data_IF_047321107425
#
_entry.id   IF_047321107425
#
_cell.length_a   1.000
_cell.length_b   1.000
_cell.length_c   1.000
_cell.angle_alpha   90.00
_cell.angle_beta   90.00
_cell.angle_gamma   90.00
#
_symmetry.space_group_name_H-M   'P 1'
#
loop_
_entity.id
_entity.type
_entity.pdbx_description
1 polymer ?
#
# COMPACT_ATOMS: atom_id res chain seq x y z
N UNK A 1 0.70 49.39 38.74
CA UNK A 1 1.04 50.29 38.00
C UNK A 1 0.74 49.99 36.73
N UNK A 2 0.30 50.28 35.86
CA UNK A 2 -0.27 50.32 34.52
C UNK A 2 0.64 50.28 33.63
N UNK A 3 1.12 49.64 32.19
CA UNK A 3 1.09 50.13 31.34
C UNK A 3 1.03 49.68 30.29
N UNK A 4 -0.60 49.72 29.84
CA UNK A 4 -0.64 49.74 28.63
C UNK A 4 -0.24 50.70 27.37
N UNK A 5 0.28 50.70 26.42
CA UNK A 5 -0.08 51.53 25.00
C UNK A 5 0.24 50.60 24.04
N UNK A 6 -0.78 50.90 23.37
CA UNK A 6 -1.50 50.58 21.63
C UNK A 6 -1.18 51.78 21.19
N UNK A 7 -0.47 51.78 19.85
CA UNK A 7 -0.96 52.60 18.68
C UNK A 7 -0.32 52.03 17.64
N UNK A 8 -0.95 51.20 16.72
CA UNK A 8 -1.74 52.08 15.56
C UNK A 8 -1.13 53.08 14.60
N UNK A 9 -1.05 52.98 13.19
CA UNK A 9 -1.53 53.78 12.56
C UNK A 9 -0.76 53.70 11.12
N UNK A 10 -1.40 53.63 9.70
CA UNK A 10 -0.78 53.90 8.37
C UNK A 10 -0.97 52.97 7.60
N UNK A 11 -1.17 52.34 6.81
CA UNK A 11 -2.76 53.05 5.70
C UNK A 11 -2.08 53.50 4.39
N UNK A 12 -2.73 52.89 3.88
CA UNK A 12 -2.43 53.39 2.04
C UNK A 12 -2.53 51.93 1.06
N UNK A 13 -3.73 50.98 1.04
CA UNK A 13 -4.75 50.86 0.22
C UNK A 13 -4.33 51.67 -1.37
N UNK A 14 -5.03 50.65 -2.30
CA UNK A 14 -5.85 50.67 -3.69
C UNK A 14 -4.77 50.48 -4.88
N UNK A 15 -5.52 48.86 -5.89
CA UNK A 15 -6.25 48.66 -5.90
C UNK A 15 -6.34 48.57 -7.88
N UNK A 16 -6.57 47.68 -8.24
CA UNK A 16 -6.99 47.74 -9.97
C UNK A 16 -6.26 47.40 -11.15
N UNK A 17 -6.07 46.64 -11.71
CA UNK A 17 -6.95 46.10 -12.73
C UNK A 17 -6.01 44.65 -13.83
N UNK A 18 -7.04 43.84 -13.58
CA UNK A 18 -7.47 43.06 -14.77
C UNK A 18 -8.88 43.52 -15.72
N UNK A 19 -8.95 43.35 -16.76
CA UNK A 19 -9.33 41.81 -17.28
C UNK A 19 -9.19 42.00 -18.76
N UNK A 20 -9.17 40.46 -19.28
CA UNK A 20 -9.42 39.85 -20.20
C UNK A 20 -9.63 38.81 -20.49
N UNK A 21 -11.14 37.51 -20.52
CA UNK A 21 -11.61 37.30 -21.76
C UNK A 21 -10.77 37.39 -22.81
N UNK A 22 -10.68 35.77 -23.59
CA UNK A 22 -12.22 34.73 -23.65
C UNK A 22 -11.57 33.88 -24.38
N UNK A 23 -12.32 33.08 -24.43
CA UNK A 23 -12.25 31.56 -25.79
C UNK A 23 -11.85 30.10 -25.30
N UNK A 24 -12.60 29.45 -24.94
CA UNK A 24 -13.22 27.90 -25.08
C UNK A 24 -12.02 26.39 -25.02
N UNK A 25 -13.15 25.62 -24.50
CA UNK A 25 -12.57 24.45 -24.60
C UNK A 25 -13.32 23.71 -25.63
N UNK A 26 -11.97 22.99 -27.04
CA UNK A 26 -12.61 22.05 -27.73
C UNK A 26 -12.46 20.99 -27.53
N UNK A 27 -13.49 20.42 -27.20
CA UNK A 27 -13.82 18.73 -27.66
C UNK A 27 -13.87 18.28 -28.93
N UNK A 28 -12.89 17.12 -29.11
CA UNK A 28 -12.69 16.73 -30.07
C UNK A 28 -13.03 15.02 -29.34
N UNK A 29 -14.18 14.74 -30.03
CA UNK A 29 -14.32 13.54 -30.16
C UNK A 29 -13.33 12.65 -31.01
N UNK A 30 -12.71 11.30 -30.17
CA UNK A 30 -12.75 10.78 -31.31
C UNK A 30 -13.13 9.11 -30.72
N UNK A 31 -13.83 8.73 -31.05
CA UNK A 31 -14.35 7.13 -31.02
C UNK A 31 -12.55 6.43 -31.84
N UNK A 32 -12.48 5.38 -30.91
CA UNK A 32 -11.72 4.60 -30.66
C UNK A 32 -12.57 3.36 -29.98
N UNK A 33 -13.28 2.31 -30.60
CA UNK A 33 -13.60 1.13 -30.60
C UNK A 33 -12.14 0.17 -30.96
N UNK A 34 -11.99 -0.27 -29.62
CA UNK A 34 -10.90 -1.39 -29.58
C UNK A 34 -11.45 -2.44 -28.97
N UNK A 35 -12.13 -3.47 -29.53
CA UNK A 35 -12.60 -4.38 -28.45
C UNK A 35 -10.69 -5.47 -28.56
N UNK A 36 -11.04 -4.99 -27.34
CA UNK A 36 -9.60 -6.45 -26.64
C UNK A 36 -10.46 -7.47 -25.98
N UNK A 37 -10.45 -8.25 -26.98
CA UNK A 37 -10.92 -9.52 -26.52
C UNK A 37 -9.69 -10.24 -25.45
N UNK A 38 -10.60 -9.80 -24.13
CA UNK A 38 -9.75 -10.59 -23.49
C UNK A 38 -9.91 -11.78 -22.63
N UNK A 39 -8.93 -12.60 -23.98
CA UNK A 39 -9.09 -14.08 -23.72
C UNK A 39 -8.55 -14.27 -22.25
N UNK A 40 -8.81 -14.63 -21.14
CA UNK A 40 -7.82 -14.77 -20.19
C UNK A 40 -7.01 -16.36 -20.69
N UNK A 41 -5.53 -16.00 -20.19
CA UNK A 41 -5.14 -17.19 -19.93
C UNK A 41 -5.59 -18.38 -18.98
N UNK A 42 -5.48 -19.56 -19.10
CA UNK A 42 -6.19 -20.87 -18.77
C UNK A 42 -5.33 -20.77 -17.57
N UNK A 43 -6.30 -20.42 -16.40
CA UNK A 43 -5.14 -20.74 -14.69
C UNK A 43 -5.07 -22.28 -14.58
N UNK A 44 -3.36 -22.40 -14.58
CA UNK A 44 -2.80 -24.12 -14.31
C UNK A 44 -3.47 -24.25 -12.40
N UNK A 45 -4.43 -25.14 -12.68
CA UNK A 45 -4.63 -25.84 -11.14
C UNK A 45 -3.11 -26.16 -10.71
N UNK A 46 -3.13 -25.60 -9.19
CA UNK A 46 -2.21 -25.87 -8.16
C UNK A 46 -2.10 -27.47 -8.33
N UNK A 47 -1.43 -28.24 -8.80
CA UNK A 47 -1.31 -29.33 -8.04
C UNK A 47 -0.39 -29.59 -7.27
N UNK A 48 -1.42 -30.58 -5.85
CA UNK A 48 -0.71 -30.14 -4.49
C UNK A 48 1.08 -30.91 -4.91
N UNK A 49 1.88 -30.72 -4.69
CA UNK A 49 3.54 -31.40 -4.33
C UNK A 49 3.52 -31.84 -3.23
N UNK A 50 3.56 -33.37 -2.69
CA UNK A 50 3.97 -33.54 -1.47
C UNK A 50 5.15 -33.19 -1.33
N UNK A 51 5.01 -33.11 0.06
CA UNK A 51 6.15 -32.66 0.91
C UNK A 51 7.04 -34.54 0.66
N UNK A 52 8.16 -34.01 0.31
CA UNK A 52 9.15 -35.14 0.09
C UNK A 52 10.56 -34.68 1.36
N UNK A 53 10.70 -34.66 2.17
CA UNK A 53 12.24 -34.43 2.84
C UNK A 53 13.17 -34.78 2.05
N UNK A 54 13.82 -34.22 1.23
CA UNK A 54 15.10 -34.34 1.36
C UNK A 54 15.80 -33.22 2.52
N UNK A 55 16.40 -34.02 3.16
CA UNK A 55 17.63 -33.78 4.26
C UNK A 55 18.66 -32.92 2.90
N UNK A 56 19.47 -31.97 2.92
CA UNK A 56 20.05 -31.52 2.12
C UNK A 56 21.09 -30.75 3.55
N UNK A 57 21.84 -31.56 4.03
CA UNK A 57 22.83 -31.08 5.22
C UNK A 57 23.14 -29.39 5.03
N UNK A 58 22.67 -28.78 5.88
CA UNK A 58 23.25 -27.00 5.05
C UNK A 58 24.06 -27.39 6.03
N UNK A 59 25.61 -27.13 5.15
CA UNK A 59 27.28 -27.57 5.87
C UNK A 59 27.36 -26.24 5.26
N UNK A 60 27.16 -25.62 7.13
CA UNK A 60 28.41 -24.33 7.05
C UNK A 60 28.65 -23.60 5.82
N UNK A 61 27.87 -22.69 4.95
CA UNK A 61 28.31 -21.64 4.14
C UNK A 61 28.91 -20.54 4.75
N UNK A 62 29.98 -20.79 5.64
CA UNK A 62 31.23 -19.41 5.80
C UNK A 62 31.33 -18.88 4.67
N UNK A 63 30.76 -17.78 4.89
CA UNK A 63 31.33 -16.46 3.40
C UNK A 63 32.64 -16.44 3.45
N UNK A 64 33.53 -17.66 3.19
CA UNK A 64 34.54 -17.53 2.84
C UNK A 64 34.59 -16.12 1.30
N UNK A 65 34.52 -15.22 2.32
CA UNK A 65 35.08 -13.93 1.70
C UNK A 65 36.38 -14.07 1.04
N UNK A 66 36.49 -15.13 -0.27
CA UNK A 66 37.91 -15.23 -1.03
C UNK A 66 38.33 -13.68 -1.19
N UNK A 67 38.82 -12.65 -0.20
CA UNK A 67 39.81 -11.97 -0.32
C UNK A 67 40.82 -12.47 -1.24
N UNK A 68 40.51 -12.55 -2.50
CA UNK A 68 41.83 -13.20 -3.49
C UNK A 68 43.06 -11.78 -3.10
N UNK A 69 43.44 -12.19 -2.49
CA UNK A 69 44.82 -11.23 -2.40
C UNK A 69 45.05 -10.83 -3.42
N UNK A 70 44.42 -9.86 -4.52
CA UNK A 70 44.32 -8.92 -5.97
C UNK A 70 45.80 -8.59 -5.73
N UNK A 71 46.75 -8.40 -4.58
CA UNK A 71 47.85 -7.73 -4.48
C UNK A 71 49.09 -8.15 -4.49
N UNK A 72 48.63 -9.51 -4.46
CA UNK A 72 50.57 -10.45 -4.72
C UNK A 72 50.94 -11.27 -5.53
N UNK A 73 49.98 -11.25 -7.13
CA UNK A 73 50.47 -12.10 -8.09
C UNK A 73 51.09 -11.29 -8.98
N UNK A 74 50.89 -9.85 -9.20
CA UNK A 74 52.04 -9.33 -9.74
C UNK A 74 52.76 -8.93 -8.71
N UNK A 75 53.67 -9.12 -8.39
CA UNK A 75 54.79 -8.51 -7.75
C UNK A 75 55.21 -7.15 -8.74
N UNK A 76 54.60 -6.14 -8.10
CA UNK A 76 55.26 -4.92 -8.55
C UNK A 76 56.81 -5.18 -9.22
N UNK A 77 57.74 -5.98 -9.98
CA UNK A 77 58.46 -5.24 -11.19
C UNK A 77 57.96 -4.28 -11.61
N UNK A 78 58.31 -3.02 -11.35
CA UNK A 78 57.70 -1.54 -11.61
C UNK A 78 58.03 -2.40 -12.99
N UNK A 79 56.91 -1.46 -13.75
CA UNK A 79 57.47 -1.58 -15.80
C UNK A 79 58.61 -0.74 -15.63
N UNK A 80 59.17 0.38 -14.82
CA UNK A 80 60.41 1.02 -14.86
C UNK A 80 61.55 0.59 -15.12
N UNK A 81 61.97 -0.67 -13.61
CA UNK A 81 62.88 -1.05 -13.51
C UNK A 81 62.99 -2.35 -14.41
N UNK A 82 62.12 -2.99 -15.47
CA UNK A 82 62.11 -3.77 -16.50
C UNK A 82 62.50 -2.51 -17.52
N UNK A 83 62.11 -1.10 -17.68
CA UNK A 83 62.49 -0.42 -18.59
C UNK A 83 64.21 0.12 -18.40
N UNK A 84 64.86 -0.04 -16.91
CA UNK A 84 65.93 0.06 -16.29
C UNK A 84 66.83 -0.51 -17.17
N UNK A 85 66.37 -2.22 -16.82
CA UNK A 85 67.41 -3.18 -17.51
C UNK A 85 67.52 -3.48 -18.68
N UNK A 86 66.55 -3.02 -19.69
CA UNK A 86 66.35 -3.48 -21.33
C UNK A 86 67.44 -1.93 -21.63
N UNK A 87 67.14 -0.61 -21.03
CA UNK A 87 67.62 0.47 -21.48
C UNK A 87 68.97 0.57 -20.84
N UNK A 88 69.22 0.08 -20.03
CA UNK A 88 70.72 0.06 -19.85
C UNK A 88 71.78 -0.57 -20.65
N UNK A 89 71.97 0.56 -21.09
CA UNK A 89 73.40 0.56 -22.11
C UNK A 89 74.14 -0.72 -22.32
N UNK A 90 74.70 -1.57 -21.01
CA UNK A 90 75.03 -2.96 -21.21
C UNK A 90 74.61 -4.22 -21.89
N UNK A 91 73.38 -3.98 -22.17
CA UNK A 91 72.93 -5.72 -22.79
C UNK A 91 73.24 -5.05 -24.43
N UNK A 92 72.52 -3.84 -24.94
CA UNK A 92 73.01 -3.02 -26.04
C UNK A 92 74.73 -3.31 -26.40
N UNK A 93 75.41 -2.84 -25.34
CA UNK A 93 76.92 -2.75 -25.66
C UNK A 93 77.50 -4.69 -25.57
N UNK A 94 76.83 -5.57 -24.67
CA UNK A 94 77.20 -6.69 -25.02
C UNK A 94 76.46 -7.55 -25.83
N UNK A 95 75.56 -7.03 -26.54
CA UNK A 95 75.00 -7.27 -28.14
C UNK A 95 75.90 -7.40 -28.60
N UNK A 96 75.99 -6.05 -28.85
CA UNK A 96 77.30 -5.39 -30.06
C UNK A 96 78.23 -6.27 -29.92
N UNK A 97 78.99 -6.48 -28.81
CA UNK A 97 80.12 -6.90 -28.46
C UNK A 97 80.16 -8.33 -28.73
N UNK A 98 78.97 -8.88 -28.45
CA UNK A 98 78.97 -10.34 -28.87
C UNK A 98 78.89 -10.40 -30.10
N UNK A 99 78.59 -9.90 -31.27
CA UNK A 99 77.94 -10.08 -32.67
C UNK A 99 79.40 -9.37 -33.32
N UNK A 100 80.59 -8.89 -32.48
CA UNK A 100 81.82 -8.06 -32.63
C UNK A 100 83.02 -9.50 -32.86
N UNK A 101 82.70 -10.04 -32.00
CA UNK A 101 83.94 -11.20 -31.49
C UNK A 101 82.87 -12.45 -31.93
N UNK A 102 81.72 -12.63 -32.55
CA UNK A 102 81.51 -13.97 -33.38
C UNK A 102 81.82 -13.76 -34.85
N UNK A 103 81.58 -12.46 -35.63
CA UNK A 103 82.53 -12.12 -36.52
C UNK A 103 84.19 -12.69 -36.97
N UNK A 104 84.61 -11.87 -36.06
CA UNK A 104 86.43 -12.45 -35.36
C UNK A 104 86.45 -13.99 -35.41
N UNK A 105 85.37 -14.66 -34.45
CA UNK A 105 85.71 -15.63 -34.58
C UNK A 105 85.29 -16.84 -35.98
N UNK A 106 84.95 -16.30 -37.04
CA UNK A 106 84.63 -16.76 -38.33
C UNK A 106 85.45 -16.14 -39.15
N UNK A 107 86.64 -15.11 -39.02
CA UNK A 107 87.37 -14.84 -39.91
C UNK A 107 86.68 -14.03 -41.12
N UNK A 108 85.50 -13.06 -40.42
CA UNK A 108 85.53 -12.34 -41.42
C UNK A 108 85.95 -10.65 -41.73
N UNK A 109 86.14 -10.59 -43.19
CA UNK A 109 87.25 -9.89 -43.39
C UNK A 109 86.47 -8.26 -43.15
N UNK A 110 87.36 -7.05 -42.68
CA UNK A 110 87.07 -5.79 -42.24
C UNK A 110 86.04 -5.35 -42.54
N UNK A 111 85.47 -5.33 -43.83
CA UNK A 111 84.66 -4.49 -44.76
C UNK A 111 83.59 -5.05 -44.62
N UNK A 112 83.06 -6.58 -44.62
CA UNK A 112 81.89 -7.29 -43.72
C UNK A 112 81.65 -7.30 -42.85
N UNK A 113 82.25 -7.27 -41.84
CA UNK A 113 82.58 -7.02 -40.25
C UNK A 113 81.48 -5.61 -40.08
N UNK A 114 82.14 -4.42 -40.57
CA UNK A 114 80.80 -3.14 -40.48
C UNK A 114 79.65 -3.03 -41.36
N UNK A 115 79.49 -4.05 -42.12
CA UNK A 115 78.26 -4.20 -42.96
C UNK A 115 77.39 -5.49 -41.64
N UNK A 116 77.55 -6.28 -41.70
CA UNK A 116 76.49 -6.98 -40.53
C UNK A 116 76.94 -6.19 -39.34
N UNK A 117 77.70 -5.10 -38.99
CA UNK A 117 77.45 -4.30 -37.85
C UNK A 117 76.67 -3.26 -37.59
N UNK A 118 76.15 -2.69 -38.97
CA UNK A 118 75.58 -1.61 -39.28
C UNK A 118 74.44 -1.76 -39.36
N UNK A 119 74.35 -3.09 -39.74
CA UNK A 119 72.55 -3.85 -40.34
C UNK A 119 72.27 -4.38 -38.90
N UNK A 120 72.90 -4.65 -37.86
CA UNK A 120 72.35 -5.34 -36.65
C UNK A 120 72.01 -3.74 -35.70
N UNK A 121 73.09 -2.60 -35.84
CA UNK A 121 72.39 -2.08 -35.52
C UNK A 121 71.26 -1.15 -35.21
N UNK A 122 71.25 -0.91 -37.05
CA UNK A 122 69.78 -0.34 -37.63
C UNK A 122 68.60 -1.55 -36.93
N UNK A 123 68.53 -2.68 -37.26
CA UNK A 123 67.60 -3.59 -36.63
C UNK A 123 67.57 -3.35 -35.25
N UNK A 124 68.39 -3.23 -34.38
CA UNK A 124 67.83 -3.07 -32.57
C UNK A 124 67.72 -1.75 -32.74
N UNK A 125 67.92 -0.72 -33.33
CA UNK A 125 67.26 1.17 -33.26
C UNK A 125 66.02 0.95 -33.55
N UNK A 126 65.32 0.09 -34.63
CA UNK A 126 64.21 -0.29 -35.30
C UNK A 126 63.37 -1.00 -34.26
N UNK A 127 63.72 -1.98 -33.03
CA UNK A 127 63.00 -2.82 -32.12
C UNK A 127 62.98 -1.84 -31.32
N UNK A 128 64.40 -0.79 -30.65
CA UNK A 128 63.77 0.30 -29.86
C UNK A 128 63.02 1.12 -29.86
N UNK A 129 62.30 1.55 -30.83
CA UNK A 129 61.30 2.27 -31.48
C UNK A 129 60.05 2.06 -31.02
N UNK A 130 59.82 0.97 -31.89
CA UNK A 130 59.05 0.11 -31.54
C UNK A 130 58.63 -0.18 -29.91
N UNK A 131 59.74 -0.76 -29.62
CA UNK A 131 59.47 -0.67 -27.81
C UNK A 131 58.66 0.77 -26.83
N UNK A 132 59.56 1.70 -27.21
CA UNK A 132 59.62 2.61 -27.21
C UNK A 132 57.89 3.03 -27.42
N UNK A 133 57.36 2.79 -28.55
CA UNK A 133 56.03 3.05 -28.89
C UNK A 133 55.14 2.01 -27.74
N UNK A 134 55.39 0.77 -28.07
CA UNK A 134 54.44 -0.12 -26.75
C UNK A 134 54.27 0.11 -25.39
N UNK A 135 55.52 0.73 -25.03
CA UNK A 135 55.83 1.58 -23.24
C UNK A 135 55.15 3.13 -23.36
N UNK A 136 55.34 3.68 -24.52
CA UNK A 136 53.83 4.38 -24.21
C UNK A 136 52.73 4.36 -24.30
N UNK A 137 52.15 3.28 -24.85
CA UNK A 137 50.48 3.08 -24.94
C UNK A 137 50.61 2.59 -23.68
N UNK A 138 51.62 1.90 -23.11
CA UNK A 138 51.38 1.02 -21.84
C UNK A 138 51.12 1.94 -20.85
N UNK A 139 52.06 2.98 -20.50
CA UNK A 139 51.90 4.14 -19.52
C UNK A 139 50.58 5.04 -19.78
N UNK A 140 49.67 5.19 -21.70
CA UNK A 140 48.64 5.53 -21.45
C UNK A 140 47.60 4.70 -20.89
N UNK A 141 47.69 3.42 -21.12
CA UNK A 141 46.87 2.28 -20.08
C UNK A 141 46.85 2.54 -18.81
N UNK A 142 47.93 2.40 -17.80
CA UNK A 142 47.67 2.74 -16.59
C UNK A 142 47.19 3.83 -16.35
N UNK A 143 47.49 5.05 -17.00
CA UNK A 143 46.98 6.37 -16.49
C UNK A 143 45.93 6.70 -16.87
N UNK A 144 45.01 5.88 -17.95
CA UNK A 144 43.16 5.51 -17.93
C UNK A 144 42.86 4.59 -16.17
N UNK A 145 43.73 3.80 -16.56
CA UNK A 145 43.42 2.84 -15.31
C UNK A 145 42.96 3.30 -14.06
N UNK A 146 44.16 4.00 -13.91
CA UNK A 146 44.35 5.17 -12.37
C UNK A 146 42.93 6.28 -12.58
N UNK A 147 42.24 7.06 -13.33
CA UNK A 147 41.40 7.52 -13.83
C UNK A 147 40.07 6.55 -13.78
N UNK A 148 40.17 5.46 -14.16
CA UNK A 148 38.64 5.29 -13.65
C UNK A 148 38.78 4.06 -12.03
N UNK A 149 39.93 4.15 -11.43
CA UNK A 149 39.88 3.63 -9.94
C UNK A 149 39.33 5.05 -9.50
N UNK A 150 40.00 6.47 -9.53
CA UNK A 150 39.31 7.71 -9.10
C UNK A 150 37.81 7.55 -9.29
N UNK A 151 37.40 7.03 -10.02
CA UNK A 151 35.77 7.36 -10.80
C UNK A 151 35.07 5.86 -10.06
N UNK A 152 35.83 5.18 -10.33
CA UNK A 152 35.12 4.05 -9.03
C UNK A 152 34.87 4.47 -7.87
N UNK A 153 35.84 5.09 -6.96
CA UNK A 153 35.74 5.07 -5.71
C UNK A 153 34.87 6.58 -4.91
N UNK A 154 35.05 7.68 -6.60
CA UNK A 154 34.06 8.80 -6.14
C UNK A 154 32.45 7.88 -6.43
N UNK A 155 32.04 7.00 -7.33
CA UNK A 155 31.04 6.00 -7.41
C UNK A 155 30.51 5.50 -6.30
N UNK A 156 31.47 4.47 -5.99
CA UNK A 156 30.66 4.16 -4.58
C UNK A 156 30.50 4.96 -3.31
N UNK A 157 31.56 6.00 -3.12
CA UNK A 157 31.36 6.59 -2.28
C UNK A 157 29.65 7.64 -2.38
N UNK A 158 29.35 7.91 -3.61
CA UNK A 158 28.21 8.45 -3.77
C UNK A 158 26.77 7.44 -3.60
N UNK A 159 27.12 6.41 -3.82
CA UNK A 159 25.88 5.59 -3.85
C UNK A 159 25.77 4.91 -2.65
N UNK A 160 26.81 4.87 -1.64
CA UNK A 160 27.18 4.35 -0.11
C UNK A 160 26.38 5.91 0.39
N UNK A 161 26.57 6.87 -0.15
CA UNK A 161 25.68 7.96 0.73
C UNK A 161 24.37 8.37 0.01
N UNK A 162 24.38 7.78 -0.97
CA UNK A 162 22.38 7.44 -1.62
C UNK A 162 22.02 6.39 -0.93
N UNK A 163 22.43 5.33 -0.48
CA UNK A 163 21.75 4.25 0.58
C UNK A 163 21.75 5.04 2.22
N UNK A 164 22.64 5.03 2.48
CA UNK A 164 22.26 5.75 3.94
C UNK A 164 21.59 7.13 3.75
N UNK A 165 21.39 7.66 2.74
CA UNK A 165 20.33 8.46 2.71
C UNK A 165 18.59 7.98 2.85
N UNK A 166 18.63 6.73 1.67
CA UNK A 166 17.41 6.06 1.51
C UNK A 166 16.80 5.32 2.68
N UNK A 167 18.04 4.77 3.75
CA UNK A 167 17.70 3.88 4.73
C UNK A 167 17.34 5.24 6.14
N UNK A 168 17.89 6.47 6.18
CA UNK A 168 16.98 7.42 7.04
C UNK A 168 15.82 8.14 6.74
N UNK A 169 15.77 7.71 5.42
CA UNK A 169 14.14 8.11 5.12
C UNK A 169 13.52 7.26 5.20
N UNK A 170 13.66 6.23 4.95
CA UNK A 170 13.06 4.66 5.24
C UNK A 170 12.73 4.56 6.94
N UNK A 171 13.38 4.41 7.67
CA UNK A 171 13.50 4.78 9.07
C UNK A 171 12.60 5.81 9.83
N UNK A 172 12.68 6.81 8.93
CA UNK A 172 11.46 7.80 9.35
C UNK A 172 10.28 8.33 9.10
N UNK A 173 10.02 7.38 7.51
CA UNK A 173 8.46 6.64 7.49
C UNK A 173 8.18 5.63 8.21
N UNK A 174 8.75 4.87 8.32
CA UNK A 174 8.34 3.54 9.53
C UNK A 174 8.11 4.43 10.60
N UNK A 175 8.42 5.15 11.33
CA UNK A 175 7.99 6.00 12.25
C UNK A 175 6.96 6.73 12.20
N UNK A 176 6.45 7.64 10.97
CA UNK A 176 5.84 8.31 10.49
C UNK A 176 4.06 7.21 10.91
N UNK A 177 4.55 6.11 10.00
CA UNK A 177 3.78 5.11 9.74
C UNK A 177 3.36 4.34 10.68
N UNK A 178 3.83 4.09 11.73
CA UNK A 178 3.66 3.63 13.21
C UNK A 178 2.67 4.51 13.79
N UNK A 179 3.19 6.04 13.84
CA UNK A 179 2.39 6.64 14.69
C UNK A 179 1.13 6.85 13.91
N UNK A 180 1.04 6.89 12.88
CA UNK A 180 -0.35 6.98 12.08
C UNK A 180 -1.09 5.61 11.86
N UNK A 181 -0.89 4.38 12.26
CA UNK A 181 -1.28 3.35 12.79
C UNK A 181 -1.92 3.56 13.98
N UNK A 182 -1.19 4.16 15.21
CA UNK A 182 -1.66 4.13 16.62
C UNK A 182 -3.02 5.66 16.40
N UNK A 183 -2.51 6.28 15.69
CA UNK A 183 -3.62 7.54 15.82
C UNK A 183 -5.04 6.89 15.26
N UNK A 184 -4.34 6.03 14.18
CA UNK A 184 -6.06 5.71 13.53
C UNK A 184 -6.85 4.38 14.49
N UNK A 185 -5.66 3.46 15.65
CA UNK A 185 -6.34 2.76 16.35
C UNK A 185 -7.78 3.76 17.14
N UNK A 186 -6.72 4.81 17.63
CA UNK A 186 -7.69 5.75 18.72
C UNK A 186 -8.84 5.92 18.30
N UNK A 187 -8.51 6.44 17.03
CA UNK A 187 -9.75 7.09 16.44
C UNK A 187 -11.15 5.92 15.99
N UNK A 188 -10.68 4.90 15.72
CA UNK A 188 -11.41 3.87 15.24
C UNK A 188 -12.06 3.65 16.97
N UNK A 189 -11.16 3.33 17.99
CA UNK A 189 -11.72 2.86 19.56
C UNK A 189 -12.91 4.02 19.97
N UNK A 190 -12.50 5.45 19.83
CA UNK A 190 -13.46 6.46 19.51
C UNK A 190 -14.65 6.36 18.88
N UNK A 191 -14.97 6.33 17.31
CA UNK A 191 -15.99 6.12 16.60
C UNK A 191 -16.53 4.45 17.72
N UNK A 192 -16.38 3.23 17.69
CA UNK A 192 -16.94 2.27 18.40
C UNK A 192 -17.47 2.74 19.97
N UNK A 193 -17.07 3.47 20.57
CA UNK A 193 -17.60 4.24 21.69
C UNK A 193 -18.49 5.32 21.71
N UNK A 194 -18.41 6.05 20.47
CA UNK A 194 -19.51 7.09 19.86
C UNK A 194 -20.67 6.39 19.53
N UNK A 195 -20.42 5.02 18.72
CA UNK A 195 -21.88 4.27 18.61
C UNK A 195 -22.70 3.41 19.40
N UNK A 196 -21.37 2.96 20.34
CA UNK A 196 -21.75 1.93 21.62
C UNK A 196 -23.05 3.43 22.34
N UNK A 197 -22.51 4.83 22.44
CA UNK A 197 -23.43 5.83 23.36
C UNK A 197 -24.62 6.08 22.32
N UNK A 198 -24.51 6.13 21.04
CA UNK A 198 -25.38 6.70 20.30
C UNK A 198 -26.62 5.57 20.61
N UNK A 199 -26.05 4.32 20.30
CA UNK A 199 -27.21 2.96 20.37
C UNK A 199 -28.15 3.12 21.56
N UNK A 200 -27.09 3.33 22.88
CA UNK A 200 -27.60 3.59 24.02
C UNK A 200 -28.49 4.47 24.33
N UNK A 201 -28.23 5.69 24.01
CA UNK A 201 -29.06 6.47 23.85
C UNK A 201 -30.26 7.00 23.25
N UNK A 202 -30.40 6.19 21.98
CA UNK A 202 -31.40 5.62 21.75
C UNK A 202 -32.43 5.04 22.61
N UNK A 203 -32.13 3.94 22.65
CA UNK A 203 -32.57 2.75 23.47
C UNK A 203 -33.41 3.84 24.86
N UNK A 204 -32.46 4.27 25.52
CA UNK A 204 -33.23 4.94 26.61
C UNK A 204 -34.20 6.16 26.20
N UNK A 205 -33.81 6.85 24.88
CA UNK A 205 -35.00 8.21 24.45
C UNK A 205 -36.35 7.23 24.43
N UNK A 206 -36.14 5.97 23.51
CA UNK A 206 -37.38 4.72 23.09
C UNK A 206 -37.98 4.84 24.53
N UNK A 207 -37.38 4.12 25.53
CA UNK A 207 -38.08 3.65 26.49
C UNK A 207 -38.73 5.16 27.69
N UNK A 208 -37.86 6.12 27.56
CA UNK A 208 -38.04 7.66 28.17
C UNK A 208 -39.79 7.78 27.15
N UNK A 209 -39.76 7.64 26.33
CA UNK A 209 -40.71 8.54 25.40
C UNK A 209 -41.79 7.22 25.15
N UNK A 210 -41.99 5.85 25.72
CA UNK A 210 -43.03 5.15 25.94
C UNK A 210 -43.71 5.29 27.45
N UNK A 211 -42.55 5.92 28.32
CA UNK A 211 -42.72 5.97 29.98
C UNK A 211 -43.74 7.07 30.16
N UNK A 212 -43.06 8.30 29.16
CA UNK A 212 -43.86 9.67 29.15
C UNK A 212 -45.61 9.70 28.45
N UNK A 213 -45.32 8.61 26.99
CA UNK A 213 -46.73 8.53 26.72
C UNK A 213 -47.71 7.66 27.36
N UNK A 214 -47.21 6.30 28.80
CA UNK A 214 -48.02 6.25 29.61
C UNK A 214 -48.58 7.12 30.70
N UNK A 215 -48.04 8.09 31.05
CA UNK A 215 -48.10 8.80 31.89
C UNK A 215 -48.94 10.20 31.22
N UNK A 216 -49.01 9.72 30.34
CA UNK A 216 -49.75 11.39 29.25
C UNK A 216 -51.74 11.02 29.67
N UNK A 217 -52.16 12.15 29.60
CA UNK A 217 -53.56 12.51 29.75
C UNK A 217 -54.41 11.92 27.85
N UNK A 218 -53.08 11.68 26.94
CA UNK A 218 -53.31 11.13 25.62
C UNK A 218 -53.75 9.47 26.31
N UNK A 219 -53.05 8.95 26.90
CA UNK A 219 -53.17 7.48 27.08
C UNK A 219 -54.18 7.94 28.16
N UNK A 220 -54.20 8.22 29.35
CA UNK A 220 -55.34 8.22 30.19
C UNK A 220 -56.54 8.16 29.21
N UNK A 221 -56.98 8.91 27.95
CA UNK A 221 -58.00 9.24 27.19
C UNK A 221 -58.29 8.87 26.60
N UNK A 222 -57.46 7.97 25.89
CA UNK A 222 -57.17 6.48 25.12
C UNK A 222 -58.05 5.11 25.92
N UNK A 223 -57.19 5.06 26.80
CA UNK A 223 -57.83 4.22 27.61
C UNK A 223 -58.91 4.49 28.20
N UNK A 224 -59.27 5.37 29.11
CA UNK A 224 -60.93 5.61 28.99
C UNK A 224 -62.02 5.58 27.87
N UNK A 225 -61.39 5.68 26.82
CA UNK A 225 -62.35 5.66 25.69
C UNK A 225 -62.18 3.95 25.36
N UNK A 226 -61.55 2.98 25.23
CA UNK A 226 -61.68 2.02 25.26
C UNK A 226 -61.95 1.26 26.08
N UNK A 227 -61.92 1.22 27.04
CA UNK A 227 -62.45 0.75 28.81
C UNK A 227 -64.29 0.50 28.42
N UNK A 228 -64.35 2.03 28.33
CA UNK A 228 -65.63 2.45 28.37
C UNK A 228 -66.50 1.65 27.01
N UNK A 229 -65.96 1.58 25.81
CA UNK A 229 -66.60 0.86 24.78
C UNK A 229 -66.69 -0.85 25.22
N UNK A 230 -65.39 -1.16 25.97
CA UNK A 230 -65.80 -2.56 26.11
C UNK A 230 -67.26 -2.83 27.37
N UNK A 231 -67.03 -1.85 28.23
CA UNK A 231 -68.08 -1.98 29.72
C UNK A 231 -69.51 -1.98 28.64
N UNK A 232 -69.84 -0.65 27.93
CA UNK A 232 -70.71 -0.68 27.23
C UNK A 232 -71.08 -1.62 26.36
N UNK A 233 -70.51 -2.30 25.55
CA UNK A 233 -70.33 -3.45 25.15
C UNK A 233 -70.88 -4.66 25.63
N UNK A 234 -70.26 -5.16 26.93
CA UNK A 234 -70.57 -6.23 28.06
C UNK A 234 -71.83 -5.59 28.85
N UNK A 235 -72.46 -4.65 29.20
CA UNK A 235 -73.40 -4.38 29.76
C UNK A 235 -74.37 -4.51 28.91
N UNK A 236 -74.84 -4.41 27.94
CA UNK A 236 -75.37 -4.33 26.87
C UNK A 236 -76.09 -5.83 26.75
N UNK A 237 -74.95 -6.39 26.14
CA UNK A 237 -74.70 -8.05 26.17
C UNK A 237 -75.28 -8.91 27.51
N UNK A 238 -75.20 -8.33 28.36
CA UNK A 238 -75.77 -9.02 29.92
C UNK A 238 -77.39 -8.61 29.69
N UNK A 239 -77.45 -7.65 29.69
CA UNK A 239 -78.84 -7.10 29.51
C UNK A 239 -80.22 -7.62 28.29
N UNK A 240 -78.92 -7.90 27.42
CA UNK A 240 -79.89 -8.58 26.75
C UNK A 240 -80.13 -9.75 26.08
N UNK A 241 -79.50 -10.96 27.67
CA UNK A 241 -79.68 -11.76 28.19
C UNK A 241 -80.39 -12.11 28.89
N UNK A 242 -80.43 -10.72 30.03
CA UNK A 242 -81.50 -10.93 30.88
C UNK A 242 -83.25 -10.84 30.02
N UNK A 243 -83.19 -10.11 29.08
CA UNK A 243 -84.56 -9.79 28.31
C UNK A 243 -84.67 -11.32 27.47
N UNK A 244 -83.90 -11.95 26.62
CA UNK A 244 -83.58 -12.94 26.38
C UNK A 244 -84.36 -14.62 27.75
N UNK A 245 -84.05 -14.10 28.94
CA UNK A 245 -84.40 -14.77 29.86
C UNK A 245 -85.47 -14.53 30.66
N UNK A 246 -86.95 -13.44 30.24
CA UNK A 246 -87.65 -13.38 30.37
C UNK A 246 -87.41 -12.29 31.38
N UNK A 247 -87.02 -11.32 32.20
CA UNK A 247 -86.90 -10.75 32.60
C UNK A 247 -87.40 -9.48 32.42
N UNK A 248 -88.52 -9.14 33.67
CA UNK A 248 -89.54 -7.84 33.43
C UNK A 248 -89.03 -6.31 33.57
N UNK A 249 -88.84 -5.66 32.32
CA UNK A 249 -88.33 -4.60 33.36
C UNK A 249 -88.93 -3.40 34.06
N UNK A 250 -90.23 -3.96 33.95
CA UNK A 250 -91.09 -2.71 35.21
C UNK A 250 -90.72 -2.69 36.60
N UNK A 251 -90.29 -3.69 36.85
CA UNK A 251 -89.69 -4.08 38.63
C UNK A 251 -88.80 -2.57 38.53
N UNK A 252 -87.76 -2.73 37.73
CA UNK A 252 -86.36 -1.24 38.42
C UNK A 252 -86.20 0.09 37.32
N UNK A 253 -87.48 0.04 36.31
CA UNK A 253 -87.42 0.71 35.63
C UNK A 253 -86.92 2.52 35.67
N UNK A 254 -86.57 3.61 36.86
CA UNK A 254 -86.28 4.79 37.18
C UNK A 254 -84.84 4.45 36.60
N UNK A 255 -84.16 3.68 38.01
CA UNK A 255 -82.98 3.82 38.11
C UNK A 255 -81.85 3.34 36.98
N UNK A 256 -82.53 2.07 36.49
CA UNK A 256 -81.56 1.35 35.28
C UNK A 256 -82.28 2.03 33.52
N UNK A 257 -83.19 2.62 33.34
CA UNK A 257 -82.93 2.99 32.45
C UNK A 257 -81.73 4.22 32.56
N UNK A 258 -81.71 5.33 33.50
CA UNK A 258 -80.43 6.18 33.34
C UNK A 258 -79.51 5.17 33.63
N UNK A 259 -79.06 5.11 34.16
CA UNK A 259 -77.67 3.91 33.90
C UNK A 259 -77.83 3.30 32.60
N UNK A 260 -78.56 3.04 31.41
CA UNK A 260 -78.90 2.38 29.92
C UNK A 260 -78.36 3.16 29.54
N UNK A 261 -78.86 5.07 29.55
CA UNK A 261 -78.71 6.11 28.93
C UNK A 261 -77.57 6.35 28.90
N UNK A 262 -76.74 6.92 30.32
CA UNK A 262 -75.77 6.69 30.88
C UNK A 262 -74.53 5.89 30.03
N UNK A 263 -74.73 4.75 30.15
CA UNK A 263 -73.84 3.69 29.21
C UNK A 263 -73.89 3.77 27.52
N UNK A 264 -75.28 4.72 26.82
CA UNK A 264 -75.13 4.47 25.94
C UNK A 264 -74.20 5.65 25.21
N UNK A 265 -74.30 6.75 26.30
CA UNK A 265 -73.67 7.87 26.02
C UNK A 265 -71.90 7.72 26.34
N UNK A 266 -71.31 6.43 26.96
CA UNK A 266 -69.98 6.92 26.99
C UNK A 266 -69.33 6.28 25.81
N UNK A 267 -68.55 6.83 25.65
CA UNK A 267 -67.65 6.75 24.43
C UNK A 267 -67.82 5.85 23.37
N UNK A 268 -69.08 6.63 22.53
CA UNK A 268 -68.73 6.10 20.81
C UNK A 268 -67.92 7.27 19.92
N UNK A 269 -66.78 6.60 19.69
CA UNK A 269 -66.41 6.62 18.01
C UNK A 269 -64.65 6.07 17.96
N UNK A 270 -64.95 5.00 16.98
CA UNK A 270 -64.02 3.94 16.14
C UNK A 270 -63.66 3.01 16.70
N UNK A 271 -64.30 1.77 16.12
CA UNK A 271 -63.87 0.63 16.02
C UNK A 271 -62.41 0.72 15.72
N UNK A 272 -61.33 0.82 15.34
CA UNK A 272 -60.21 0.78 14.38
C UNK A 272 -59.78 -0.92 14.46
N UNK A 273 -59.93 -1.52 13.79
CA UNK A 273 -59.21 -2.18 13.55
C UNK A 273 -58.22 -2.94 14.35
N UNK A 274 -58.63 -4.18 14.85
CA UNK A 274 -57.22 -4.81 15.31
C UNK A 274 -56.37 -4.66 14.48
N UNK A 275 -55.44 -3.90 14.15
CA UNK A 275 -53.64 -4.28 13.45
C UNK A 275 -53.12 -5.80 14.28
N UNK A 276 -53.12 -6.55 13.71
CA UNK A 276 -52.13 -7.61 14.02
C UNK A 276 -50.73 -7.15 14.32
N UNK A 277 -50.33 -6.87 15.32
CA UNK A 277 -49.13 -7.08 15.52
C UNK A 277 -48.06 -8.09 15.07
N UNK A 278 -47.55 -7.93 13.52
CA UNK A 278 -46.72 -8.69 13.20
C UNK A 278 -45.45 -8.47 13.77
N UNK A 279 -45.24 -9.67 14.86
CA UNK A 279 -43.78 -9.60 15.31
C UNK A 279 -42.75 -10.33 14.06
N UNK A 280 -42.38 -9.36 13.75
CA UNK A 280 -41.29 -10.13 12.77
C UNK A 280 -39.90 -10.53 13.90
N UNK A 281 -40.18 -11.73 14.04
CA UNK A 281 -39.46 -12.93 14.44
C UNK A 281 -38.03 -12.93 13.14
N UNK A 282 -37.25 -12.03 13.79
CA UNK A 282 -35.83 -12.30 12.83
C UNK A 282 -35.53 -13.38 13.65
N UNK A 283 -35.55 -14.40 13.05
CA UNK A 283 -34.88 -16.02 13.05
C UNK A 283 -33.65 -16.10 12.07
N UNK A 284 -32.66 -15.31 13.09
CA UNK A 284 -31.10 -16.20 12.32
C UNK A 284 -31.27 -17.50 12.78
N UNK A 285 -31.23 -18.09 11.64
CA UNK A 285 -31.05 -19.38 11.67
C UNK A 285 -29.47 -19.63 10.29
N UNK A 286 -28.32 -20.04 10.22
CA UNK A 286 -27.35 -20.33 9.31
C UNK A 286 -27.65 -21.96 9.45
N UNK A 287 -26.59 -22.37 8.15
CA UNK A 287 -26.53 -23.83 7.81
C UNK A 287 -27.45 -24.54 7.05
N UNK A 288 -27.09 -25.27 6.47
CA UNK A 288 -26.00 -26.07 6.02
C UNK A 288 -26.44 -27.16 4.48
N UNK A 289 -25.77 -27.41 3.82
CA UNK A 289 -25.42 -28.77 3.62
C UNK A 289 -27.03 -29.56 2.92
N UNK A 290 -26.71 -29.35 1.28
CA UNK A 290 -27.06 -30.97 0.89
C UNK A 290 -28.40 -31.69 0.45
N UNK A 291 -28.58 -31.62 -0.41
CA UNK A 291 -29.40 -33.04 -0.69
C UNK A 291 -29.62 -32.92 -2.40
N UNK A 292 -29.48 -33.88 -3.10
CA UNK A 292 -29.26 -34.14 -4.28
C UNK A 292 -30.59 -33.80 -5.64
N UNK A 293 -30.27 -33.47 -6.79
CA UNK A 293 -31.54 -33.48 -8.04
C UNK A 293 -30.32 -33.70 -9.11
N UNK A 294 -30.01 -34.56 -9.74
CA UNK A 294 -30.23 -35.24 -10.76
C UNK A 294 -31.29 -36.31 -11.40
N UNK A 295 -31.47 -36.28 -12.91
CA UNK A 295 -31.24 -35.76 -13.89
C UNK A 295 -31.85 -35.42 -14.95
N UNK A 296 -31.57 -34.59 -16.00
CA UNK A 296 -32.52 -34.48 -17.35
C UNK A 296 -31.72 -34.06 -18.68
N UNK A 297 -31.36 -35.55 -18.50
CA UNK A 297 -30.87 -35.50 -20.42
C UNK A 297 -32.00 -35.57 -21.42
N UNK A 298 -31.56 -35.50 -22.81
CA UNK A 298 -31.38 -34.53 -23.36
C UNK A 298 -32.05 -34.32 -24.89
N UNK A 299 -32.25 -32.68 -25.26
CA UNK A 299 -32.97 -33.18 -26.88
C UNK A 299 -32.07 -31.76 -27.78
N UNK A 300 -31.77 -32.25 -28.70
CA UNK A 300 -30.85 -31.09 -29.73
C UNK A 300 -29.63 -31.36 -29.46
#
# INVERSE_FOLDING_TARGET
MLRRRVLMTSGYLREDRAPDRDLQPQNTSSEGAGDVSGEAPPMLKSGDINTRESSVDSRACGKASVKIPSSELYARIPISELYARILSSELYVRLLIAFALDDVGRGVGGGEMVKRLTKAHQKMNAFRDQFDKVMGQHAEVLARLEELETLRSREEGAAKAQREALEAQLMVEREAHEAEKAARELLEAELEEVKARATQEAERLKNEGKEEFLKSLEFDTLLGKKAGGYFKNGFLGCVGQWRANGYPEEEHSASFLNVQQAIVEMADEEEAPEEEDDEDEEGEEGGDGSDATPPRSPLS
#
